data_IF_607249439172
#
_entry.id   IF_607249439172
#
_cell.length_a   1.000
_cell.length_b   1.000
_cell.length_c   1.000
_cell.angle_alpha   90.00
_cell.angle_beta   90.00
_cell.angle_gamma   90.00
#
_symmetry.space_group_name_H-M   'P 1'
#
loop_
_entity.id
_entity.type
_entity.pdbx_description
1 polymer ?
#
# COMPACT_ATOMS: atom_id res chain seq x y z
N UNK A 1 -6.59 -61.84 -10.16
CA UNK A 1 -7.60 -61.27 -9.30
C UNK A 1 -7.84 -61.00 -8.37
N UNK A 2 -7.68 -59.74 -8.01
CA UNK A 2 -7.28 -59.03 -7.00
C UNK A 2 -8.63 -59.03 -6.01
N UNK A 3 -8.54 -59.40 -4.33
CA UNK A 3 -9.51 -59.27 -3.26
C UNK A 3 -8.98 -58.40 -2.08
N UNK A 4 -9.53 -57.12 -2.65
CA UNK A 4 -9.19 -56.27 -1.56
C UNK A 4 -10.50 -56.01 -0.45
N UNK A 5 -10.09 -55.91 0.83
CA UNK A 5 -10.84 -55.74 1.71
C UNK A 5 -10.71 -55.51 3.00
N UNK A 6 -10.71 -54.28 3.88
CA UNK A 6 -11.43 -54.11 5.20
C UNK A 6 -10.83 -52.95 5.24
N UNK A 7 -12.58 -51.94 5.67
CA UNK A 7 -12.64 -50.63 6.09
C UNK A 7 -11.96 -50.15 7.59
N UNK A 8 -11.08 -49.56 8.03
CA UNK A 8 -11.44 -48.77 9.28
C UNK A 8 -11.31 -47.34 9.38
N UNK A 9 -12.35 -47.08 9.92
CA UNK A 9 -12.75 -45.16 10.43
C UNK A 9 -11.61 -44.98 11.21
N UNK A 10 -11.63 -43.64 10.81
CA UNK A 10 -10.67 -42.40 11.71
C UNK A 10 -9.96 -41.26 10.86
N UNK A 11 -11.07 -39.98 10.96
CA UNK A 11 -10.55 -38.94 11.89
C UNK A 11 -10.12 -37.93 11.00
N UNK A 12 -10.53 -37.11 10.39
CA UNK A 12 -9.85 -36.00 9.76
C UNK A 12 -9.05 -35.23 11.45
N UNK A 13 -8.19 -34.89 11.21
CA UNK A 13 -7.38 -34.45 12.19
C UNK A 13 -6.52 -33.38 11.51
N UNK A 14 -6.70 -32.11 11.14
CA UNK A 14 -6.01 -30.96 10.71
C UNK A 14 -4.88 -30.89 11.81
N UNK A 15 -3.62 -30.81 10.97
CA UNK A 15 -2.68 -30.36 12.14
C UNK A 15 -2.54 -29.08 11.99
N UNK A 16 -3.08 -28.76 12.96
CA UNK A 16 -2.96 -27.14 13.57
C UNK A 16 -1.08 -26.88 13.90
N UNK A 17 -0.71 -26.18 12.96
CA UNK A 17 0.51 -25.23 13.79
C UNK A 17 -0.03 -23.92 14.21
N UNK A 18 -0.46 -24.49 15.56
CA UNK A 18 -0.74 -22.93 16.71
C UNK A 18 0.58 -22.52 16.81
N UNK A 19 0.99 -21.93 16.33
CA UNK A 19 2.06 -20.84 16.46
C UNK A 19 1.94 -19.96 15.34
N UNK A 20 0.90 -19.39 14.35
CA UNK A 20 0.57 -18.00 14.16
C UNK A 20 0.91 -17.27 15.15
N UNK A 21 1.77 -16.66 15.16
CA UNK A 21 2.59 -15.48 15.96
C UNK A 21 1.28 -13.90 15.60
N UNK A 22 0.83 -14.10 16.52
CA UNK A 22 -0.11 -12.88 16.72
C UNK A 22 0.81 -11.35 16.42
N UNK A 23 1.91 -11.53 16.04
CA UNK A 23 3.14 -10.54 16.15
C UNK A 23 3.13 -10.34 14.48
N UNK A 24 3.05 -11.23 13.65
CA UNK A 24 2.52 -11.18 12.55
C UNK A 24 1.34 -10.14 11.80
N UNK A 25 0.44 -10.57 12.75
CA UNK A 25 -0.82 -10.00 12.23
C UNK A 25 -1.14 -8.31 12.27
N UNK A 26 -0.05 -7.77 13.05
CA UNK A 26 0.34 -6.58 13.46
C UNK A 26 1.13 -6.06 12.47
N UNK A 27 2.42 -7.18 12.35
CA UNK A 27 2.73 -6.76 10.64
C UNK A 27 2.62 -6.40 9.57
N UNK A 28 1.68 -7.41 9.25
CA UNK A 28 1.08 -7.90 8.15
C UNK A 28 -0.10 -6.66 8.19
N UNK A 29 -0.89 -6.24 9.08
CA UNK A 29 -1.44 -5.32 9.09
C UNK A 29 -1.07 -3.44 8.56
N UNK A 30 0.33 -3.58 9.50
CA UNK A 30 1.36 -1.85 9.09
C UNK A 30 1.56 -2.01 7.77
N UNK A 31 1.83 -3.44 7.39
CA UNK A 31 2.17 -3.40 5.79
C UNK A 31 1.10 -2.96 4.51
N UNK A 32 0.08 -3.53 5.05
CA UNK A 32 -1.35 -3.11 4.35
C UNK A 32 -1.85 -1.83 4.14
N UNK A 33 -1.75 -1.03 5.41
CA UNK A 33 -1.73 0.24 5.56
C UNK A 33 -0.66 1.37 4.61
N UNK A 34 0.29 0.91 4.69
CA UNK A 34 1.38 1.50 4.22
C UNK A 34 1.43 1.20 2.63
N UNK A 35 0.77 0.16 2.71
CA UNK A 35 0.88 0.09 0.96
C UNK A 35 -0.35 1.03 0.19
N UNK A 36 -1.29 1.00 1.03
CA UNK A 36 -2.70 2.60 1.21
C UNK A 36 -2.50 3.52 0.79
N UNK A 37 -1.03 3.76 1.68
CA UNK A 37 -1.05 5.51 2.11
C UNK A 37 -0.01 5.53 0.62
N UNK A 38 0.66 4.68 0.23
CA UNK A 38 1.47 4.92 -0.82
C UNK A 38 0.69 5.09 -2.05
N UNK A 39 -0.41 4.24 -2.41
CA UNK A 39 -1.64 4.57 -3.23
C UNK A 39 -1.86 5.71 -3.31
N UNK A 40 -2.30 6.19 -1.82
CA UNK A 40 -2.58 7.49 -1.80
C UNK A 40 -1.38 9.16 -2.28
N UNK A 41 -0.20 8.53 -2.41
CA UNK A 41 0.68 9.37 -2.82
C UNK A 41 0.85 9.36 -4.08
N UNK A 42 0.69 8.06 -4.90
CA UNK A 42 0.98 7.95 -6.13
C UNK A 42 -0.43 8.74 -7.05
N UNK A 43 -1.61 8.75 -6.48
CA UNK A 43 -2.69 9.22 -6.77
C UNK A 43 -2.72 10.84 -6.67
N UNK A 44 -1.93 11.70 -5.39
CA UNK A 44 -1.94 13.25 -5.32
C UNK A 44 -0.92 13.22 -6.29
N UNK A 45 0.16 12.27 -6.72
CA UNK A 45 1.01 12.80 -7.35
C UNK A 45 0.53 13.09 -8.92
N UNK A 46 -0.10 12.23 -9.22
CA UNK A 46 -0.68 12.24 -10.53
C UNK A 46 -2.07 13.32 -10.78
N UNK A 47 -2.33 13.54 -9.86
CA UNK A 47 -3.48 14.89 -9.95
C UNK A 47 -2.86 16.46 -10.20
N UNK A 48 -1.45 16.35 -9.84
CA UNK A 48 -0.27 16.96 -10.47
C UNK A 48 0.51 17.11 -11.36
N UNK A 49 0.98 16.01 -12.21
CA UNK A 49 1.66 15.05 -12.73
C UNK A 49 1.42 15.60 -14.22
N UNK A 50 2.00 16.40 -14.89
CA UNK A 50 1.58 16.09 -16.80
C UNK A 50 1.52 14.77 -16.57
N UNK A 51 1.05 14.46 -18.04
CA UNK A 51 0.78 12.87 -18.18
C UNK A 51 2.02 12.38 -19.12
N UNK A 52 2.50 13.74 -19.57
CA UNK A 52 3.54 13.51 -21.06
C UNK A 52 4.67 13.58 -20.75
N UNK A 53 5.00 14.11 -19.71
CA UNK A 53 6.49 13.84 -19.03
C UNK A 53 6.98 13.11 -17.64
N UNK A 54 5.31 12.58 -17.16
CA UNK A 54 5.44 11.96 -15.85
C UNK A 54 6.33 12.48 -14.81
N UNK A 55 6.33 14.01 -14.57
CA UNK A 55 6.87 14.57 -13.90
C UNK A 55 5.47 16.14 -13.19
N UNK A 56 5.91 16.67 -12.32
CA UNK A 56 5.40 17.67 -11.90
C UNK A 56 5.91 18.84 -12.72
N UNK A 57 5.23 19.22 -13.74
CA UNK A 57 5.67 20.77 -14.21
C UNK A 57 5.35 22.36 -13.52
N UNK A 58 6.03 23.25 -13.64
CA UNK A 58 6.06 24.67 -13.07
C UNK A 58 4.13 24.71 -12.87
N UNK A 59 3.35 24.53 -13.93
CA UNK A 59 1.80 24.37 -13.61
C UNK A 59 1.34 23.52 -12.55
N UNK A 60 2.13 22.02 -12.58
CA UNK A 60 1.37 21.52 -11.98
C UNK A 60 2.12 21.82 -10.13
N UNK A 61 3.04 22.44 -9.85
CA UNK A 61 3.12 23.56 -8.71
C UNK A 61 2.46 24.19 -8.40
N UNK A 62 2.17 24.72 -9.04
CA UNK A 62 1.44 26.43 -9.04
C UNK A 62 0.03 25.43 -8.72
N UNK A 63 -0.56 24.70 -9.08
CA UNK A 63 -1.78 24.23 -8.57
C UNK A 63 -1.80 23.57 -7.63
N UNK A 64 -0.84 23.21 -7.25
CA UNK A 64 -0.39 22.71 -5.73
C UNK A 64 -0.54 23.50 -4.67
N UNK A 65 0.79 24.68 -5.05
CA UNK A 65 0.39 25.52 -4.23
C UNK A 65 -0.77 26.47 -3.91
N UNK A 66 -1.78 26.43 -5.09
CA UNK A 66 -3.61 26.69 -4.78
C UNK A 66 -4.26 26.06 -3.99
N UNK A 67 -3.77 25.14 -3.85
CA UNK A 67 -4.48 24.39 -3.19
C UNK A 67 -4.41 23.96 -1.24
N UNK A 68 -2.68 24.29 -1.14
CA UNK A 68 -2.69 24.67 0.32
C UNK A 68 -2.60 26.19 0.72
N UNK A 69 -3.23 26.54 -0.17
CA UNK A 69 -3.42 28.06 0.23
C UNK A 69 -2.33 28.57 0.59
N UNK A 70 -1.03 28.83 -0.53
CA UNK A 70 0.19 29.06 -0.13
C UNK A 70 1.11 29.95 -1.66
N UNK A 71 1.52 31.46 -1.61
CA UNK A 71 1.88 31.35 -3.24
C UNK A 71 3.16 30.88 -3.14
N UNK A 72 2.93 30.17 -4.81
CA UNK A 72 4.39 29.86 -4.94
C UNK A 72 5.67 30.14 -4.78
N UNK A 73 5.57 31.87 -4.54
CA UNK A 73 6.49 32.65 -3.94
C UNK A 73 7.60 32.84 -3.32
N UNK A 74 6.20 32.00 -2.06
CA UNK A 74 6.62 32.10 -0.27
C UNK A 74 7.97 31.34 -0.08
N UNK A 75 8.53 31.55 0.74
CA UNK A 75 9.40 30.83 1.14
C UNK A 75 8.95 29.42 1.46
N UNK A 76 8.12 29.00 2.45
CA UNK A 76 7.57 27.90 2.68
C UNK A 76 7.65 27.07 1.33
N UNK A 77 7.37 27.17 0.37
CA UNK A 77 7.55 26.38 -0.86
C UNK A 77 9.17 26.32 -1.29
N UNK A 78 10.21 27.04 -0.77
CA UNK A 78 11.67 26.49 -1.05
C UNK A 78 12.24 25.35 -0.04
N UNK A 79 11.83 25.86 1.23
CA UNK A 79 11.86 24.93 2.23
C UNK A 79 11.27 23.32 2.06
N UNK A 80 9.76 23.11 1.49
CA UNK A 80 9.61 21.96 0.78
C UNK A 80 10.14 21.23 0.18
N UNK A 81 11.67 21.72 -1.10
CA UNK A 81 11.83 21.69 -1.97
C UNK A 81 13.08 21.12 -1.58
N UNK A 82 13.45 21.56 -0.64
CA UNK A 82 14.65 21.00 -0.13
C UNK A 82 15.07 19.87 0.95
#
# INVERSE_FOLDING_TARGET
MRRSASRKTGQSNSTSPITSSATDLFRSASGKASSKEMERIDNLFYSYANSSSDLIDPEGIEALCTDMEVDHTDIRILMLAW
#
